data_IF_290597461953
#
_entry.id   IF_290597461953
#
_cell.length_a   1.000
_cell.length_b   1.000
_cell.length_c   1.000
_cell.angle_alpha   90.00
_cell.angle_beta   90.00
_cell.angle_gamma   90.00
#
_symmetry.space_group_name_H-M   'P 1'
#
loop_
_entity.id
_entity.type
_entity.pdbx_description
1 polymer ?
#
# COMPACT_ATOMS: atom_id res chain seq x y z
N UNK A 1 18.22 -28.62 3.37
CA UNK A 1 17.92 -27.22 3.18
C UNK A 1 19.96 -26.82 2.66
N UNK A 2 19.65 -26.25 1.29
CA UNK A 2 20.95 -25.69 0.89
C UNK A 2 22.03 -25.08 1.41
N UNK A 3 23.53 -25.22 1.31
CA UNK A 3 24.36 -24.03 1.59
C UNK A 3 23.77 -22.77 1.48
N UNK A 4 23.45 -22.30 0.17
CA UNK A 4 23.32 -21.21 -0.06
C UNK A 4 22.10 -19.83 0.88
N UNK A 5 20.96 -20.76 1.02
CA UNK A 5 20.05 -20.42 2.31
C UNK A 5 20.23 -19.79 3.90
N UNK A 6 21.33 -20.92 4.18
CA UNK A 6 22.31 -20.72 5.12
C UNK A 6 22.91 -19.14 5.34
N UNK A 7 23.88 -19.10 4.09
CA UNK A 7 24.75 -17.99 3.93
C UNK A 7 23.27 -16.30 3.80
N UNK A 8 22.51 -16.55 2.85
CA UNK A 8 21.65 -15.11 2.98
C UNK A 8 20.49 -15.09 4.21
N UNK A 9 21.41 -16.24 5.31
CA UNK A 9 20.05 -15.54 6.54
C UNK A 9 20.38 -14.58 6.91
N UNK A 10 22.07 -14.23 7.22
CA UNK A 10 22.10 -12.96 8.54
C UNK A 10 22.33 -11.82 7.35
N UNK A 11 22.32 -11.67 5.94
CA UNK A 11 21.84 -10.23 5.37
C UNK A 11 20.22 -10.18 5.71
N UNK A 12 19.40 -11.24 5.50
CA UNK A 12 18.05 -10.84 5.22
C UNK A 12 17.52 -10.80 7.08
N UNK A 13 18.33 -11.23 7.62
CA UNK A 13 17.85 -10.63 9.41
C UNK A 13 17.77 -8.81 9.47
N UNK A 14 19.27 -8.73 8.85
CA UNK A 14 19.80 -7.94 9.31
C UNK A 14 18.93 -6.44 8.34
N UNK A 15 18.82 -6.93 7.11
CA UNK A 15 17.66 -5.85 6.37
C UNK A 15 16.61 -5.91 7.28
N UNK A 16 15.66 -7.02 8.04
CA UNK A 16 14.41 -6.64 8.42
C UNK A 16 14.79 -6.22 9.87
N UNK A 17 16.03 -6.20 10.61
CA UNK A 17 16.15 -5.38 11.46
C UNK A 17 16.15 -3.89 11.47
N UNK A 18 16.48 -3.43 10.37
CA UNK A 18 16.26 -2.44 9.93
C UNK A 18 14.94 -1.90 9.41
N UNK A 19 14.61 -2.84 8.78
CA UNK A 19 13.50 -2.00 7.74
C UNK A 19 11.80 -2.02 8.77
N UNK A 20 11.95 -2.86 9.52
CA UNK A 20 10.58 -3.04 9.99
C UNK A 20 10.70 -1.78 11.00
N UNK A 21 11.62 -1.35 12.14
CA UNK A 21 11.48 -0.25 12.97
C UNK A 21 11.53 0.92 11.89
N UNK A 22 12.26 0.98 11.08
CA UNK A 22 11.96 2.39 10.27
C UNK A 22 10.71 2.45 9.46
N UNK A 23 10.08 1.50 9.06
CA UNK A 23 8.64 1.65 8.73
C UNK A 23 7.72 2.09 9.70
N UNK A 24 7.72 1.13 11.42
CA UNK A 24 6.96 1.09 12.62
C UNK A 24 6.86 2.66 12.81
N UNK A 25 8.35 3.54 12.98
CA UNK A 25 8.24 4.90 12.86
C UNK A 25 8.02 5.75 12.53
N UNK A 26 7.96 5.48 11.13
CA UNK A 26 7.54 6.28 10.18
C UNK A 26 5.98 6.17 9.77
N UNK A 27 5.05 4.72 10.26
CA UNK A 27 3.76 4.89 10.29
C UNK A 27 3.54 5.33 11.76
N UNK A 28 4.08 4.88 12.82
CA UNK A 28 3.32 6.49 13.81
C UNK A 28 3.84 7.75 14.36
N UNK A 29 4.71 8.41 13.47
CA UNK A 29 5.30 9.64 13.21
C UNK A 29 3.79 10.06 12.03
N UNK A 30 3.62 9.30 11.24
CA UNK A 30 2.68 10.43 10.16
C UNK A 30 3.15 11.23 9.10
N UNK A 31 2.71 12.44 8.78
CA UNK A 31 2.82 13.31 7.84
C UNK A 31 3.89 12.99 7.08
N UNK A 32 4.57 13.98 7.05
CA UNK A 32 5.45 14.15 5.83
C UNK A 32 6.39 12.72 5.93
N UNK A 33 6.90 12.35 6.75
CA UNK A 33 7.82 10.66 6.74
C UNK A 33 6.91 9.67 6.64
N UNK A 34 5.92 9.42 7.20
CA UNK A 34 4.95 8.31 6.11
C UNK A 34 4.86 8.74 4.88
N UNK A 35 4.57 9.41 4.86
CA UNK A 35 4.48 9.92 3.16
C UNK A 35 5.19 9.90 2.19
N UNK A 36 6.74 10.69 2.52
CA UNK A 36 8.11 10.05 2.23
C UNK A 36 8.65 8.75 1.60
N UNK A 37 8.60 7.80 2.93
CA UNK A 37 8.07 6.79 3.27
C UNK A 37 7.71 5.74 1.69
N UNK A 38 6.48 6.30 2.09
CA UNK A 38 5.50 5.21 1.28
C UNK A 38 5.32 5.76 -0.48
N UNK A 39 6.03 7.09 -0.74
CA UNK A 39 6.27 7.46 -1.97
C UNK A 39 7.31 6.84 -2.84
N UNK A 40 8.40 7.02 -1.87
CA UNK A 40 9.54 5.87 -2.14
C UNK A 40 9.54 4.57 -2.52
N UNK A 41 8.71 4.01 -1.81
CA UNK A 41 8.29 2.58 -2.11
C UNK A 41 7.37 2.20 -3.14
N UNK A 42 6.21 3.31 -3.73
CA UNK A 42 5.67 3.51 -4.43
C UNK A 42 6.20 3.42 -5.69
N UNK A 43 7.42 4.84 -5.72
CA UNK A 43 8.52 5.05 -7.20
C UNK A 43 9.06 3.83 -7.44
N UNK A 44 9.91 2.76 -6.23
CA UNK A 44 10.69 1.91 -6.38
C UNK A 44 9.86 0.83 -7.06
N UNK A 45 8.50 0.39 -6.34
CA UNK A 45 7.92 -0.17 -6.72
C UNK A 45 7.02 -0.39 -8.39
N UNK A 46 6.79 0.82 -8.39
CA UNK A 46 6.65 1.21 -10.35
C UNK A 46 7.33 0.86 -11.26
N UNK A 47 9.06 1.01 -10.41
CA UNK A 47 9.87 0.96 -11.34
C UNK A 47 10.13 -0.45 -11.69
N UNK A 48 9.82 -1.20 -10.94
CA UNK A 48 10.09 -2.45 -10.74
C UNK A 48 9.04 -3.41 -11.86
N UNK A 49 7.97 -3.13 -11.75
CA UNK A 49 6.65 -3.09 -12.74
C UNK A 49 7.17 -2.84 -13.83
N UNK A 50 7.56 -1.68 -14.43
CA UNK A 50 7.86 -1.10 -15.90
C UNK A 50 8.87 -2.43 -16.34
N UNK A 51 10.27 -2.60 -15.39
CA UNK A 51 11.11 -3.45 -15.81
C UNK A 51 10.65 -5.33 -15.95
N UNK A 52 9.40 -5.26 -14.98
CA UNK A 52 8.94 -6.71 -15.59
C UNK A 52 8.32 -6.37 -17.30
N UNK A 53 7.58 -5.58 -17.20
CA UNK A 53 6.64 -5.55 -18.64
C UNK A 53 7.86 -5.48 -19.75
N UNK A 54 9.07 -4.28 -19.60
CA UNK A 54 9.71 -4.39 -20.64
C UNK A 54 10.37 -5.74 -21.27
N UNK A 55 9.98 -6.82 -19.84
CA UNK A 55 11.27 -7.88 -20.35
C UNK A 55 9.98 -8.76 -21.28
N UNK A 56 8.38 -8.44 -21.44
CA UNK A 56 7.20 -9.00 -22.32
C UNK A 56 7.60 -7.93 -23.43
N UNK A 57 8.46 -7.29 -24.32
CA UNK A 57 8.08 -6.19 -25.21
C UNK A 57 7.40 -4.62 -24.86
N UNK A 58 6.85 -4.88 -23.53
CA UNK A 58 6.36 -3.51 -23.65
C UNK A 58 7.46 -2.37 -23.43
N UNK A 59 7.04 -1.15 -23.90
CA UNK A 59 8.28 0.03 -23.28
C UNK A 59 7.20 1.37 -22.82
N UNK A 60 6.75 0.48 -21.10
CA UNK A 60 5.85 2.25 -20.59
C UNK A 60 7.25 3.11 -20.50
N UNK A 61 6.47 4.35 -20.26
CA UNK A 61 6.79 5.71 -20.24
C UNK A 61 7.55 5.48 -18.47
N UNK A 62 8.73 5.27 -18.12
CA UNK A 62 9.29 5.13 -17.10
C UNK A 62 9.17 6.35 -16.35
N UNK A 63 9.52 7.71 -16.61
CA UNK A 63 9.98 8.77 -16.10
C UNK A 63 8.31 9.22 -15.70
N UNK A 64 7.69 9.50 -17.41
CA UNK A 64 6.04 9.62 -16.71
C UNK A 64 5.34 9.11 -16.18
N UNK A 65 5.50 8.01 -15.81
CA UNK A 65 4.97 6.83 -14.44
C UNK A 65 5.23 7.19 -13.36
N UNK A 66 6.50 7.57 -13.08
CA UNK A 66 6.71 7.81 -11.63
C UNK A 66 6.54 8.62 -11.58
N UNK A 67 6.90 9.63 -12.02
CA UNK A 67 6.48 11.46 -11.60
C UNK A 67 5.41 11.25 -11.49
N UNK A 68 3.91 10.87 -12.21
CA UNK A 68 2.69 10.96 -12.34
C UNK A 68 2.59 10.23 -10.61
N UNK A 69 2.69 9.18 -10.84
CA UNK A 69 2.81 8.53 -9.62
C UNK A 69 3.07 9.22 -8.03
N UNK A 70 4.11 9.85 -7.95
CA UNK A 70 4.51 10.56 -7.55
C UNK A 70 3.44 11.40 -6.87
N UNK A 71 3.31 12.42 -7.94
CA UNK A 71 2.17 13.59 -8.11
C UNK A 71 0.65 12.89 -7.40
N UNK A 72 -0.04 11.95 -8.04
CA UNK A 72 -0.79 10.52 -7.20
C UNK A 72 -0.86 10.57 -5.72
N UNK A 73 0.09 9.99 -5.53
CA UNK A 73 0.81 9.92 -4.01
C UNK A 73 0.26 11.55 -2.87
N UNK A 74 0.89 12.25 -4.13
CA UNK A 74 1.00 13.38 -3.11
C UNK A 74 -0.89 14.30 -3.15
N UNK A 75 -1.12 13.81 -4.14
CA UNK A 75 -2.81 14.00 -4.22
C UNK A 75 -3.70 13.30 -2.72
N UNK A 76 -3.05 11.99 -2.14
CA UNK A 76 -3.71 11.71 -1.01
C UNK A 76 -3.25 12.76 0.09
N UNK A 77 -2.40 13.15 0.68
CA UNK A 77 -1.99 14.08 1.45
C UNK A 77 -2.40 15.49 1.42
N UNK A 78 -3.36 15.85 0.13
CA UNK A 78 -3.55 17.14 -0.72
C UNK A 78 -3.99 17.70 1.06
N UNK A 79 -5.05 17.25 1.70
CA UNK A 79 -6.00 17.93 2.88
C UNK A 79 -5.06 18.30 3.80
N UNK A 80 -3.88 17.84 3.83
CA UNK A 80 -2.92 18.35 4.54
C UNK A 80 -2.17 19.44 4.30
N UNK A 81 -1.64 19.78 2.73
CA UNK A 81 -0.83 20.44 1.94
C UNK A 81 -1.98 22.06 1.83
N UNK A 82 -3.34 21.59 1.61
CA UNK A 82 -4.28 22.64 1.77
C UNK A 82 -4.31 23.60 2.73
N UNK A 83 -4.08 22.71 3.91
CA UNK A 83 -4.18 23.49 5.43
C UNK A 83 -3.00 24.49 5.25
N UNK A 84 -1.78 24.08 5.03
CA UNK A 84 -0.31 24.45 5.10
C UNK A 84 -0.46 25.49 4.02
N UNK A 85 -1.36 25.31 3.14
CA UNK A 85 -0.58 26.50 1.66
C UNK A 85 -2.19 27.79 2.04
N UNK A 86 -2.85 27.06 2.39
CA UNK A 86 -4.01 28.21 2.59
C UNK A 86 -3.56 29.22 3.87
N UNK A 87 -3.47 28.54 5.04
CA UNK A 87 -2.37 29.55 6.11
C UNK A 87 -1.57 30.55 6.02
N UNK A 88 -0.28 29.68 5.03
CA UNK A 88 0.82 30.45 4.52
C UNK A 88 0.11 31.83 3.65
N UNK A 89 -0.92 31.28 2.73
CA UNK A 89 -1.21 32.40 1.62
C UNK A 89 -2.41 33.50 2.82
N UNK A 90 -3.29 32.87 3.00
CA UNK A 90 -4.41 33.50 4.29
C UNK A 90 -2.99 35.04 5.14
N UNK A 91 -2.34 34.24 5.29
CA UNK A 91 -1.21 35.34 6.31
C UNK A 91 -0.64 36.33 5.10
N UNK A 92 -0.52 36.22 3.81
CA UNK A 92 -0.47 37.67 3.16
C UNK A 92 -1.66 38.19 2.61
N UNK A 93 -2.60 38.19 2.93
CA UNK A 93 -4.12 38.54 2.70
C UNK A 93 -4.89 38.25 1.38
N UNK A 94 -4.00 36.38 0.50
CA UNK A 94 -4.33 36.53 -0.62
C UNK A 94 -5.43 35.30 0.25
N UNK A 95 -6.96 35.17 -0.25
CA UNK A 95 -7.59 34.17 -0.15
C UNK A 95 -8.01 33.53 -1.60
N UNK A 96 -7.36 31.97 -1.40
CA UNK A 96 -7.34 31.00 -2.67
C UNK A 96 -8.48 30.02 -2.71
N UNK A 97 -9.23 29.97 -3.79
CA UNK A 97 -10.46 28.91 -3.72
C UNK A 97 -9.25 27.74 -3.57
N UNK A 98 -9.51 26.18 -3.34
CA UNK A 98 -8.83 25.42 -2.86
C UNK A 98 -9.91 23.97 -3.89
N UNK A 99 -9.24 23.38 -4.71
CA UNK A 99 -9.57 22.54 -5.05
C UNK A 99 -9.94 21.41 -3.82
N UNK A 100 -11.30 20.14 -4.49
CA UNK A 100 -11.08 19.40 -3.11
C UNK A 100 -9.92 18.27 -3.44
N UNK A 101 -9.90 17.34 -2.64
CA UNK A 101 -9.23 16.09 -3.25
C UNK A 101 -9.22 15.35 -4.07
N UNK A 102 -10.91 15.12 -4.08
CA UNK A 102 -11.07 14.27 -5.12
C UNK A 102 -10.73 14.89 -6.77
N UNK A 103 -11.18 16.21 -6.61
CA UNK A 103 -11.30 17.29 -7.56
C UNK A 103 -9.34 17.28 -8.19
N UNK A 104 -8.99 17.54 -7.20
CA UNK A 104 -7.26 17.33 -7.41
C UNK A 104 -6.77 16.24 -8.09
N UNK A 105 -6.91 14.94 -7.51
CA UNK A 105 -7.05 14.06 -7.94
C UNK A 105 -7.30 13.20 -9.32
N UNK A 106 -8.71 14.09 -9.81
CA UNK A 106 -9.18 13.90 -11.13
C UNK A 106 -8.48 14.57 -12.01
N UNK A 107 -7.85 15.72 -12.20
CA UNK A 107 -7.25 16.15 -12.79
C UNK A 107 -5.95 15.69 -13.06
N UNK A 108 -5.27 15.72 -11.61
CA UNK A 108 -4.21 14.70 -12.14
C UNK A 108 -3.93 13.53 -13.12
N UNK A 109 -4.50 12.75 -12.83
CA UNK A 109 -5.09 11.35 -13.78
C UNK A 109 -6.08 12.00 -15.01
N UNK A 110 -6.33 13.32 -15.07
CA UNK A 110 -6.52 13.38 -17.08
C UNK A 110 -5.22 13.84 -17.51
N UNK A 111 -4.59 15.14 -16.87
CA UNK A 111 -3.21 15.06 -17.46
C UNK A 111 -2.68 13.87 -17.37
N UNK A 112 -2.31 13.45 -16.22
CA UNK A 112 -1.33 11.95 -16.51
C UNK A 112 -1.94 11.47 -18.35
N UNK A 113 -2.71 10.87 -18.34
CA UNK A 113 -3.49 10.34 -19.27
C UNK A 113 -3.28 11.35 -20.72
N UNK A 114 -3.50 12.57 -21.07
CA UNK A 114 -2.83 13.53 -21.83
C UNK A 114 -1.63 13.25 -21.96
N UNK A 115 -0.90 13.38 -21.12
CA UNK A 115 0.95 13.18 -21.31
C UNK A 115 1.02 11.93 -21.89
N UNK A 116 0.68 11.22 -21.27
CA UNK A 116 1.17 9.52 -21.99
C UNK A 116 0.74 9.49 -23.48
N UNK A 117 -0.52 10.15 -24.02
CA UNK A 117 -0.65 9.78 -25.05
C UNK A 117 -0.32 10.58 -26.23
N UNK A 118 -0.16 11.94 -25.59
CA UNK A 118 1.01 13.09 -26.11
C UNK A 118 2.25 12.52 -26.06
N UNK A 119 3.23 11.88 -25.58
CA UNK A 119 5.06 11.56 -25.42
C UNK A 119 4.59 10.02 -26.45
N UNK A 120 3.32 9.25 -26.47
CA UNK A 120 3.23 8.22 -27.59
C UNK A 120 3.43 8.86 -28.78
N UNK A 121 2.32 9.65 -28.95
CA UNK A 121 2.52 9.98 -30.41
C UNK A 121 3.75 10.31 -31.29
N UNK A 122 5.33 11.04 -30.37
CA UNK A 122 6.18 11.02 -30.80
C UNK A 122 7.36 9.96 -30.66
N UNK A 123 6.64 8.53 -29.87
CA UNK A 123 7.52 7.60 -29.95
C UNK A 123 7.38 6.44 -31.12
N UNK A 124 8.53 5.74 -31.31
CA UNK A 124 8.18 5.14 -32.40
C UNK A 124 8.80 3.56 -31.74
N UNK A 125 9.10 3.22 -30.58
CA UNK A 125 9.32 2.12 -30.19
C UNK A 125 7.82 1.19 -29.38
N UNK A 126 7.94 -0.24 -29.61
CA UNK A 126 7.05 -0.89 -29.58
C UNK A 126 5.72 -0.59 -29.88
N UNK A 127 4.70 -1.17 -29.45
CA UNK A 127 2.82 -0.81 -29.45
C UNK A 127 2.53 -0.08 -28.51
N UNK A 128 2.30 1.21 -29.12
CA UNK A 128 1.17 2.51 -28.66
C UNK A 128 0.64 1.80 -27.27
N UNK A 129 -0.67 1.18 -27.78
CA UNK A 129 -1.68 0.48 -27.06
C UNK A 129 -1.26 -0.16 -25.57
N UNK A 130 -0.02 -0.84 -26.22
CA UNK A 130 0.64 -1.79 -25.25
C UNK A 130 1.61 -0.71 -24.05
N UNK A 131 2.10 0.09 -24.27
CA UNK A 131 3.13 1.18 -23.84
C UNK A 131 2.11 2.11 -22.52
N UNK A 132 1.25 2.52 -23.92
CA UNK A 132 0.09 3.32 -22.99
C UNK A 132 -0.62 2.58 -21.80
N UNK A 133 -1.06 1.35 -22.14
CA UNK A 133 -1.48 0.94 -21.14
C UNK A 133 -0.99 0.06 -19.91
N UNK A 134 0.18 -0.11 -20.73
CA UNK A 134 1.29 -0.63 -19.14
C UNK A 134 2.00 0.66 -18.29
N UNK A 135 2.06 1.69 -18.87
CA UNK A 135 2.05 3.03 -18.23
C UNK A 135 0.92 2.97 -17.46
N UNK A 136 0.05 3.38 -18.13
CA UNK A 136 -1.15 3.81 -17.21
C UNK A 136 -1.67 2.70 -15.92
N UNK A 137 -1.49 1.32 -16.29
CA UNK A 137 -1.80 0.57 -15.21
C UNK A 137 -0.74 0.75 -14.28
N UNK A 138 0.25 0.51 -14.31
CA UNK A 138 1.72 0.53 -13.21
C UNK A 138 0.73 2.09 -12.43
N UNK A 139 0.54 2.75 -12.89
CA UNK A 139 -0.21 4.56 -11.93
C UNK A 139 -1.21 4.16 -11.30
N UNK A 140 -1.89 3.21 -12.07
CA UNK A 140 -3.08 3.05 -11.16
C UNK A 140 -3.12 1.78 -10.27
N UNK A 141 -2.76 1.17 -10.25
CA UNK A 141 -2.31 -0.14 -9.39
C UNK A 141 -1.39 -0.37 -8.62
N UNK A 142 -0.17 0.50 -8.88
CA UNK A 142 0.67 0.69 -7.72
C UNK A 142 0.21 2.39 -6.57
N UNK A 143 0.80 2.71 -7.61
CA UNK A 143 0.48 4.50 -7.06
C UNK A 143 -0.49 4.89 -6.28
N UNK A 144 -1.63 4.50 -6.81
CA UNK A 144 -3.12 4.92 -6.53
C UNK A 144 -3.25 3.73 -5.48
N UNK A 145 -2.93 2.66 -4.98
CA UNK A 145 -3.13 1.83 -4.10
C UNK A 145 -2.53 2.03 -3.18
N UNK A 146 -1.01 2.83 -3.06
CA UNK A 146 -0.23 3.15 -1.78
C UNK A 146 -0.78 4.92 -1.54
N UNK A 147 -1.11 5.42 -2.59
CA UNK A 147 -2.29 6.56 -2.27
C UNK A 147 -3.11 6.48 -1.02
N UNK A 148 -3.94 5.19 -1.54
CA UNK A 148 -5.16 5.03 -0.30
C UNK A 148 -4.30 4.49 1.36
N UNK A 149 -3.57 4.03 1.35
CA UNK A 149 -2.62 3.91 2.39
C UNK A 149 -1.90 5.12 2.85
N UNK A 150 -1.94 6.37 2.43
CA UNK A 150 -1.33 7.98 2.84
C UNK A 150 -2.70 8.27 3.49
N UNK A 151 -3.70 8.07 2.43
CA UNK A 151 -5.03 8.56 2.97
C UNK A 151 -5.23 8.09 4.60
N UNK A 152 -5.54 6.49 4.55
CA UNK A 152 -5.93 5.71 5.36
C UNK A 152 -4.86 6.61 6.97
N UNK A 153 -4.13 6.86 6.57
CA UNK A 153 -2.97 7.58 7.86
C UNK A 153 -3.49 8.47 8.10
N UNK A 154 -3.41 9.76 7.08
CA UNK A 154 -4.29 10.80 7.03
C UNK A 154 -5.76 11.43 7.26
N UNK A 155 -6.60 10.12 7.37
CA UNK A 155 -8.02 10.52 7.76
C UNK A 155 -8.09 10.87 9.69
N UNK A 156 -6.99 10.25 10.11
CA UNK A 156 -6.48 10.15 11.82
C UNK A 156 -6.48 12.05 12.16
N UNK A 157 -5.82 12.85 11.97
CA UNK A 157 -5.32 13.83 12.10
C UNK A 157 -6.71 15.00 10.98
N UNK A 158 -6.99 14.84 9.72
CA UNK A 158 -7.49 15.25 9.35
C UNK A 158 -8.96 15.24 9.06
N UNK A 159 -10.10 13.45 9.06
CA UNK A 159 -11.03 13.33 8.53
C UNK A 159 -11.43 13.26 9.72
N UNK A 160 -10.93 12.62 10.99
CA UNK A 160 -11.45 12.11 12.18
C UNK A 160 -12.70 12.72 12.89
N UNK A 161 -13.81 12.18 13.06
CA UNK A 161 -14.90 12.72 13.46
C UNK A 161 -15.10 12.66 14.38
N UNK A 162 -14.75 13.42 15.24
CA UNK A 162 -14.40 13.73 17.08
C UNK A 162 -15.88 13.71 17.76
N UNK A 163 -16.81 14.38 17.12
CA UNK A 163 -18.52 13.94 17.52
C UNK A 163 -19.18 12.38 17.72
N UNK A 164 -18.78 11.67 16.71
CA UNK A 164 -19.16 9.99 16.78
C UNK A 164 -18.65 9.47 18.31
N UNK A 165 -17.19 9.92 18.37
CA UNK A 165 -16.19 9.06 19.35
C UNK A 165 -15.96 9.77 20.71
N UNK A 166 -16.36 10.91 20.82
CA UNK A 166 -16.74 12.08 22.17
C UNK A 166 -17.62 12.76 22.07
N UNK A 167 -18.05 12.86 23.71
CA UNK A 167 -19.46 13.50 23.85
C UNK A 167 -19.19 15.33 23.71
N UNK A 168 -18.19 15.55 23.84
CA UNK A 168 -17.71 17.23 23.25
C UNK A 168 -16.98 17.20 21.61
N UNK A 169 -17.96 17.74 20.81
CA UNK A 169 -17.58 18.41 19.52
C UNK A 169 -16.59 18.46 19.23
N UNK A 170 -15.77 18.83 20.14
CA UNK A 170 -14.11 19.08 20.14
C UNK A 170 -13.21 17.91 20.78
N UNK A 171 -12.10 17.74 20.53
CA UNK A 171 -11.11 16.97 21.09
C UNK A 171 -9.94 18.30 21.82
N UNK A 172 -9.76 17.74 22.80
CA UNK A 172 -8.55 18.27 23.57
C UNK A 172 -7.52 17.63 23.36
N UNK A 173 -6.18 18.01 23.62
CA UNK A 173 -4.78 17.83 22.99
C UNK A 173 -4.55 16.44 23.41
N UNK A 174 -4.84 15.78 24.55
CA UNK A 174 -4.97 14.20 24.83
C UNK A 174 -5.74 12.87 24.03
N UNK A 175 -6.68 13.75 23.44
CA UNK A 175 -7.73 13.72 22.78
C UNK A 175 -7.02 13.42 21.31
N UNK A 176 -6.23 14.49 20.85
CA UNK A 176 -6.14 14.41 19.70
C UNK A 176 -4.80 13.62 19.44
N UNK A 177 -3.82 13.92 20.43
CA UNK A 177 -2.63 12.82 20.73
C UNK A 177 -3.19 11.15 20.98
N UNK A 178 -4.19 10.83 21.07
CA UNK A 178 -4.41 9.71 20.96
C UNK A 178 -5.41 9.06 19.55
N UNK A 179 -5.67 10.04 18.54
CA UNK A 179 -6.74 9.74 17.61
C UNK A 179 -5.39 9.68 16.50
N UNK A 180 -4.26 10.42 16.73
CA UNK A 180 -3.10 10.71 15.89
C UNK A 180 -2.74 9.12 16.48
N UNK A 181 -2.62 8.65 17.23
CA UNK A 181 -1.76 7.65 17.84
C UNK A 181 -2.76 6.56 17.25
N UNK A 182 -4.12 6.10 16.89
CA UNK A 182 -4.54 5.31 16.48
C UNK A 182 -4.62 5.35 14.75
N UNK A 183 -4.25 5.94 14.06
CA UNK A 183 -3.55 6.51 12.59
C UNK A 183 -2.62 5.72 12.51
N UNK A 184 -1.27 5.73 13.72
CA UNK A 184 -0.15 5.07 13.58
C UNK A 184 -0.20 3.41 14.19
N UNK A 185 -1.60 2.93 15.02
CA UNK A 185 -1.49 1.73 15.17
C UNK A 185 -2.62 0.73 14.00
N UNK A 186 -3.42 1.88 13.18
CA UNK A 186 -4.22 1.35 12.10
C UNK A 186 -2.81 1.06 11.28
N UNK A 187 -1.62 1.24 10.64
CA UNK A 187 -1.38 0.75 9.54
C UNK A 187 -0.26 0.01 10.43
N UNK A 188 0.38 -0.22 11.34
CA UNK A 188 1.12 -1.22 12.30
C UNK A 188 0.44 -2.65 12.18
N UNK A 189 -1.20 -2.47 12.50
CA UNK A 189 -1.72 -3.36 13.03
C UNK A 189 -1.80 -4.03 11.43
N UNK A 190 -2.38 -3.38 10.58
CA UNK A 190 -2.08 -3.71 8.94
C UNK A 190 -1.43 -4.76 8.71
N UNK A 191 -0.09 -4.12 9.04
CA UNK A 191 1.24 -4.69 8.62
C UNK A 191 1.32 -6.08 9.13
N UNK A 192 1.12 -6.15 10.45
CA UNK A 192 1.41 -6.96 11.29
C UNK A 192 0.40 -8.09 10.88
N UNK A 193 -0.62 -7.47 10.49
CA UNK A 193 -1.80 -8.88 10.18
C UNK A 193 -1.35 -9.68 9.07
N UNK A 194 -0.63 -8.86 7.81
CA UNK A 194 -0.32 -9.28 6.87
C UNK A 194 0.91 -9.95 6.56
N UNK A 195 1.87 -9.82 7.83
CA UNK A 195 3.11 -10.43 7.98
C UNK A 195 2.67 -11.68 8.89
N UNK A 196 1.74 -12.28 9.66
CA UNK A 196 1.35 -13.19 10.34
C UNK A 196 0.47 -13.92 9.74
N UNK A 197 -0.27 -13.54 8.54
CA UNK A 197 -1.21 -14.34 7.54
C UNK A 197 -0.29 -14.84 6.96
N UNK A 198 1.25 -14.21 6.30
CA UNK A 198 1.56 -14.74 5.23
C UNK A 198 2.35 -16.16 6.11
N UNK A 199 2.86 -15.89 7.37
CA UNK A 199 3.33 -16.59 8.24
C UNK A 199 2.74 -17.70 8.26
N UNK A 200 1.65 -17.75 8.73
CA UNK A 200 0.69 -18.88 9.19
C UNK A 200 0.34 -19.61 7.69
N UNK A 201 0.06 -19.36 6.98
CA UNK A 201 -0.25 -19.79 5.81
C UNK A 201 0.94 -20.51 5.00
N UNK A 202 2.15 -20.58 5.11
CA UNK A 202 3.37 -20.97 5.06
C UNK A 202 3.68 -22.52 6.16
N UNK A 203 3.30 -22.14 7.03
CA UNK A 203 3.30 -22.85 8.17
C UNK A 203 2.19 -23.87 7.91
N UNK A 204 1.15 -23.27 8.01
CA UNK A 204 -0.20 -24.23 7.60
C UNK A 204 -0.18 -24.99 6.23
N UNK A 205 0.65 -23.90 5.41
CA UNK A 205 0.26 -25.14 4.22
C UNK A 205 1.65 -25.82 4.04
N UNK A 206 2.75 -26.15 4.36
CA UNK A 206 3.69 -26.83 4.96
C UNK A 206 3.21 -28.32 5.67
N UNK A 207 2.36 -28.19 6.66
CA UNK A 207 1.68 -28.69 7.94
C UNK A 207 0.94 -29.85 7.82
N UNK A 208 -0.10 -28.76 6.68
CA UNK A 208 -1.15 -29.52 6.50
C UNK A 208 -2.23 -29.63 4.58
N UNK A 209 -1.35 -28.91 3.84
CA UNK A 209 -1.43 -28.68 2.66
C UNK A 209 -1.56 -30.15 2.07
N UNK A 210 -2.45 -29.95 0.79
CA UNK A 210 -2.87 -31.30 0.11
C UNK A 210 -3.70 -30.42 -1.03
N UNK A 211 -4.18 -29.56 -1.37
CA UNK A 211 -5.05 -29.25 -2.43
C UNK A 211 -4.01 -27.59 -3.00
N UNK A 212 -3.26 -27.55 -3.92
CA UNK A 212 -2.90 -26.53 -4.46
C UNK A 212 -3.71 -25.36 -4.67
N UNK A 213 -3.56 -24.44 -4.40
CA UNK A 213 -4.11 -23.22 -4.48
C UNK A 213 -4.11 -22.42 -6.04
N UNK A 214 -3.05 -22.45 -6.50
CA UNK A 214 -2.77 -22.02 -8.07
C UNK A 214 -1.59 -22.25 -8.24
N UNK A 215 -1.79 -23.63 -9.13
CA UNK A 215 -0.47 -24.21 -9.10
C UNK A 215 0.50 -23.34 -10.42
N UNK A 216 -0.45 -22.68 -11.31
CA UNK A 216 0.06 -22.45 -12.07
C UNK A 216 1.25 -21.15 -11.94
N UNK A 217 1.02 -20.44 -10.91
CA UNK A 217 1.57 -18.92 -10.47
C UNK A 217 2.57 -19.26 -9.78
N UNK A 218 1.99 -20.35 -8.05
CA UNK A 218 2.46 -20.37 -7.32
C UNK A 218 2.05 -21.78 -6.82
N UNK A 219 3.46 -22.57 -7.01
CA UNK A 219 3.19 -24.17 -6.91
C UNK A 219 3.66 -24.35 -5.37
N UNK A 220 3.54 -23.81 -4.40
CA UNK A 220 3.92 -24.02 -3.08
C UNK A 220 2.66 -23.86 -2.22
N UNK A 221 1.65 -22.77 -2.68
CA UNK A 221 0.65 -22.18 -2.26
C UNK A 221 -0.63 -23.64 -1.83
N UNK A 222 -1.05 -23.46 -0.91
CA UNK A 222 -2.24 -24.46 -0.51
C UNK A 222 -3.61 -23.76 -0.16
N UNK A 223 -4.68 -24.39 -0.47
CA UNK A 223 -5.80 -23.72 -0.13
C UNK A 223 -5.64 -24.16 1.56
N UNK A 224 -5.58 -25.12 2.22
CA UNK A 224 -4.98 -25.27 3.58
C UNK A 224 -4.39 -24.38 4.41
N UNK A 225 -3.49 -23.90 3.59
CA UNK A 225 -2.57 -22.66 4.23
C UNK A 225 -2.85 -21.63 3.88
N UNK A 226 -3.36 -21.16 2.99
CA UNK A 226 -4.69 -20.06 2.63
C UNK A 226 -5.66 -19.75 3.40
N UNK A 227 -6.35 -20.90 4.11
CA UNK A 227 -7.16 -20.77 5.44
C UNK A 227 -6.54 -20.34 7.15
N UNK A 228 -5.08 -21.37 7.09
CA UNK A 228 -4.35 -20.58 8.30
C UNK A 228 -3.88 -19.50 7.79
N UNK A 229 -3.77 -18.73 6.84
CA UNK A 229 -3.56 -17.24 6.80
C UNK A 229 -4.33 -16.70 6.93
N UNK A 230 -6.10 -16.69 6.79
CA UNK A 230 -6.63 -15.84 6.61
C UNK A 230 -7.47 -16.11 7.91
N UNK A 231 -7.54 -17.33 8.69
CA UNK A 231 -8.16 -17.13 10.29
C UNK A 231 -7.11 -15.97 11.10
N UNK A 232 -5.57 -16.48 10.72
CA UNK A 232 -4.44 -15.65 11.62
C UNK A 232 -5.05 -14.07 11.52
N UNK A 233 -5.05 -13.47 10.33
CA UNK A 233 -5.08 -12.42 10.17
C UNK A 233 -6.44 -11.72 10.81
N UNK A 234 -7.70 -12.42 10.67
CA UNK A 234 -8.64 -11.92 11.48
C UNK A 234 -8.32 -11.91 13.11
N UNK A 235 -7.90 -13.19 13.48
CA UNK A 235 -7.39 -12.71 14.88
C UNK A 235 -6.46 -12.00 15.71
N UNK A 236 -5.85 -11.54 14.59
CA UNK A 236 -4.52 -10.54 14.32
C UNK A 236 -5.26 -9.26 14.79
N UNK A 237 -6.28 -8.54 13.80
CA UNK A 237 -6.85 -7.26 14.09
C UNK A 237 -7.72 -7.60 14.94
N UNK A 238 -8.53 -8.49 15.44
CA UNK A 238 -9.06 -8.75 17.19
C UNK A 238 -8.16 -8.76 18.04
N UNK A 239 -7.05 -9.22 17.82
CA UNK A 239 -5.93 -8.78 19.16
C UNK A 239 -5.61 -7.54 18.67
N UNK A 240 -5.44 -6.88 17.95
CA UNK A 240 -5.25 -5.17 17.51
C UNK A 240 -6.05 -4.35 18.11
N UNK A 241 -7.44 -4.55 17.87
CA UNK A 241 -8.65 -3.67 18.67
C UNK A 241 -8.72 -3.92 19.90
N UNK A 242 -8.44 -5.48 20.76
CA UNK A 242 -8.25 -5.51 21.96
C UNK A 242 -7.01 -4.40 22.09
N UNK A 243 -5.84 -4.33 21.81
CA UNK A 243 -4.46 -3.57 22.67
C UNK A 243 -4.45 -2.16 22.37
N UNK A 244 -4.91 -1.86 20.74
CA UNK A 244 -4.59 -0.89 20.24
C UNK A 244 -5.60 0.21 20.04
N UNK A 245 -6.25 -0.97 18.97
CA UNK A 245 -7.42 -0.16 18.55
C UNK A 245 -8.82 0.09 18.74
N UNK A 246 -8.73 1.17 19.76
CA UNK A 246 -10.58 1.03 20.80
C UNK A 246 -11.33 1.65 19.83
N UNK A 247 -11.16 2.36 19.12
CA UNK A 247 -12.04 2.95 17.84
C UNK A 247 -12.80 2.28 17.26
N UNK A 248 -12.26 0.95 16.66
CA UNK A 248 -12.91 -0.24 16.53
C UNK A 248 -14.18 -1.20 16.96
N UNK A 249 -14.96 -1.16 16.63
CA UNK A 249 -16.20 -2.09 16.40
C UNK A 249 -15.57 -3.58 16.29
N UNK A 250 -16.05 -4.51 17.25
CA UNK A 250 -15.93 -6.07 16.66
C UNK A 250 -16.23 -6.42 15.57
N UNK A 251 -16.85 -6.11 14.69
CA UNK A 251 -17.17 -6.10 13.68
C UNK A 251 -16.32 -5.85 12.34
N UNK A 252 -16.03 -4.60 12.85
CA UNK A 252 -15.21 -3.79 12.07
C UNK A 252 -13.48 -4.44 12.10
N UNK A 253 -13.45 -4.72 13.31
CA UNK A 253 -11.46 -5.43 13.15
C UNK A 253 -12.12 -6.90 12.23
N UNK A 254 -13.03 -7.86 12.72
CA UNK A 254 -13.55 -8.72 11.78
C UNK A 254 -13.21 -8.76 10.10
N UNK A 255 -13.99 -7.76 9.83
CA UNK A 255 -13.52 -6.95 8.37
C UNK A 255 -12.36 -6.87 8.17
N UNK A 256 -11.81 -5.96 8.39
CA UNK A 256 -10.33 -6.22 8.29
C UNK A 256 -9.78 -6.70 8.36
N UNK A 257 -9.83 -7.37 9.18
CA UNK A 257 -8.93 -9.08 8.88
C UNK A 257 -9.24 -10.22 7.68
N UNK A 258 -10.85 -10.00 7.69
CA UNK A 258 -10.80 -10.35 5.99
C UNK A 258 -10.65 -10.20 4.69
N UNK A 259 -10.56 -8.78 4.66
CA UNK A 259 -9.93 -7.89 3.54
C UNK A 259 -8.25 -8.33 3.79
N UNK A 260 -7.90 -8.11 4.77
CA UNK A 260 -6.12 -8.68 4.65
C UNK A 260 -5.61 -10.29 4.86
N UNK A 261 -7.06 -11.37 4.60
CA UNK A 261 -6.76 -12.72 4.67
C UNK A 261 -7.21 -13.09 3.67
N UNK A 262 -8.14 -12.06 2.39
CA UNK A 262 -8.64 -12.25 0.89
C UNK A 262 -7.98 -11.85 0.21
N UNK A 263 -7.90 -10.13 0.52
CA UNK A 263 -7.28 -9.29 -0.88
C UNK A 263 -5.52 -9.51 -0.73
N UNK A 264 -4.98 -9.25 0.38
CA UNK A 264 -3.79 -9.80 0.66
C UNK A 264 -2.92 -10.74 0.32
N UNK A 265 -3.41 -12.06 0.18
CA UNK A 265 -3.25 -13.34 -0.57
C UNK A 265 -3.38 -13.26 -2.07
N UNK A 266 -4.82 -12.39 -2.64
CA UNK A 266 -4.83 -12.00 -3.72
C UNK A 266 -3.73 -11.32 -4.30
N UNK A 267 -3.26 -10.51 -3.92
CA UNK A 267 -2.16 -9.39 -4.36
C UNK A 267 -1.21 -10.32 -4.34
N UNK A 268 -0.38 -11.05 -3.69
CA UNK A 268 0.72 -11.53 -4.07
C UNK A 268 0.79 -12.59 -5.26
N UNK A 269 -0.54 -13.32 -5.12
CA UNK A 269 -0.89 -13.55 -6.45
C UNK A 269 -1.12 -13.03 -7.79
N UNK A 270 -1.26 -11.65 -7.58
CA UNK A 270 -1.71 -11.09 -8.95
C UNK A 270 0.12 -11.27 -9.11
N UNK A 271 0.56 -10.50 -8.27
CA UNK A 271 2.15 -10.12 -8.44
C UNK A 271 3.22 -11.29 -9.25
N UNK A 272 2.55 -12.51 -8.19
CA UNK A 272 3.17 -13.57 -9.15
C UNK A 272 3.41 -13.84 -10.10
N UNK A 273 1.70 -13.82 -10.67
CA UNK A 273 1.29 -13.86 -12.14
C UNK A 273 2.17 -13.09 -13.02
N UNK A 274 2.56 -11.67 -12.51
CA UNK A 274 3.11 -10.61 -13.16
C UNK A 274 4.99 -11.03 -13.71
N UNK A 275 5.30 -11.67 -12.13
CA UNK A 275 6.89 -12.32 -12.41
C UNK A 275 6.69 -13.59 -13.63
N UNK A 276 5.87 -14.61 -13.40
CA UNK A 276 6.02 -15.78 -14.15
C UNK A 276 5.83 -15.12 -15.55
N UNK A 277 4.68 -14.22 -15.53
CA UNK A 277 4.74 -14.02 -16.95
C UNK A 277 5.98 -13.24 -17.47
N UNK A 278 6.84 -12.14 -16.70
CA UNK A 278 7.85 -11.81 -17.34
C UNK A 278 9.49 -12.87 -17.28
N UNK A 279 8.72 -14.11 -16.74
CA UNK A 279 9.63 -15.54 -16.82
C UNK A 279 10.62 -15.60 -15.73
N UNK A 280 10.56 -14.56 -14.66
CA UNK A 280 11.20 -14.23 -13.29
C UNK A 280 10.58 -15.04 -11.80
N UNK A 281 11.30 -15.70 -11.18
CA UNK A 281 10.74 -15.08 -9.74
C UNK A 281 10.57 -13.75 -8.78
N UNK A 282 11.54 -13.13 -8.97
CA UNK A 282 11.66 -12.05 -8.34
C UNK A 282 11.61 -10.73 -8.75
N UNK A 283 11.32 -9.45 -8.42
CA UNK A 283 10.69 -8.35 -9.26
C UNK A 283 12.17 -7.78 -9.93
N UNK A 284 12.77 -7.58 -8.81
CA UNK A 284 14.39 -7.22 -8.75
C UNK A 284 15.39 -7.69 -7.72
N UNK A 285 16.43 -7.32 -7.85
CA UNK A 285 17.81 -7.65 -6.47
C UNK A 285 18.11 -6.32 -5.48
N UNK A 286 17.47 -5.06 -5.68
CA UNK A 286 17.43 -4.42 -4.84
C UNK A 286 17.71 -4.65 -3.49
N UNK A 287 16.66 -5.38 -2.71
CA UNK A 287 16.99 -5.45 -1.80
C UNK A 287 17.56 -7.15 -1.51
N UNK A 288 18.96 -6.56 -0.71
CA UNK A 288 19.67 -8.12 -0.98
C UNK A 288 18.86 -9.19 0.16
N UNK A 289 19.39 -10.25 -0.44
CA UNK A 289 18.17 -11.20 -0.04
C UNK A 289 16.98 -11.62 -0.09
N UNK A 290 16.21 -10.18 -0.26
CA UNK A 290 14.62 -10.12 -0.47
C UNK A 290 13.56 -9.92 -1.45
N UNK A 291 14.63 -9.95 -2.62
CA UNK A 291 14.12 -9.46 -3.81
C UNK A 291 13.94 -7.95 -4.45
N UNK A 292 12.55 -7.31 -4.55
CA UNK A 292 12.05 -6.03 -4.72
C UNK A 292 11.74 -5.21 -3.96
N UNK A 293 11.39 -4.45 -4.04
CA UNK A 293 10.17 -3.62 -3.30
C UNK A 293 8.99 -4.16 -3.50
N UNK A 294 8.47 -4.44 -4.86
CA UNK A 294 7.33 -4.87 -4.80
C UNK A 294 6.98 -6.07 -4.51
N UNK A 295 7.86 -7.13 -4.18
CA UNK A 295 7.85 -8.23 -3.88
C UNK A 295 7.76 -8.04 -2.16
N UNK A 296 7.91 -7.15 -1.45
CA UNK A 296 7.43 -7.01 -0.28
C UNK A 296 6.52 -6.24 0.30
N UNK A 297 5.97 -5.67 -0.75
CA UNK A 297 4.63 -4.78 -0.29
C UNK A 297 3.40 -4.84 -1.26
N UNK A 298 3.04 -6.53 -2.06
CA UNK A 298 2.50 -6.94 -3.01
C UNK A 298 1.38 -7.24 -2.17
N UNK A 299 0.79 -7.66 -1.05
CA UNK A 299 -0.47 -7.62 -0.45
C UNK A 299 -0.70 -6.79 0.46
N UNK A 300 0.15 -6.11 0.39
CA UNK A 300 -0.13 -4.28 1.21
C UNK A 300 -1.09 -3.68 0.09
N UNK A 301 -0.05 -3.56 -1.02
CA UNK A 301 -0.57 -2.84 -2.07
C UNK A 301 -2.11 -3.12 -2.73
N UNK A 302 -2.30 -4.49 -2.22
CA UNK A 302 -4.05 -4.84 -2.68
C UNK A 302 -4.78 -4.73 -1.47
N UNK A 303 -4.51 -4.63 -0.69
CA UNK A 303 -5.23 -4.73 1.22
C UNK A 303 -5.60 -2.93 1.30
N UNK A 304 -4.55 -1.97 0.71
CA UNK A 304 -4.69 -0.85 0.86
C UNK A 304 -6.36 0.10 0.74
N UNK A 305 -6.63 -0.27 -0.86
CA UNK A 305 -7.48 0.36 -0.93
C UNK A 305 -8.86 -0.03 -0.60
N UNK A 306 -9.50 -1.48 0.04
CA UNK A 306 -10.28 -1.90 0.32
C UNK A 306 -10.26 -1.25 2.05
N UNK A 307 -9.37 -1.16 2.94
CA UNK A 307 -9.29 -0.99 3.99
C UNK A 307 -9.05 0.70 4.16
N UNK A 308 -9.02 1.15 3.09
CA UNK A 308 -9.26 3.19 2.93
C UNK A 308 -10.53 3.34 2.98
N UNK A 309 -11.59 2.41 2.24
CA UNK A 309 -12.88 2.85 1.87
C UNK A 309 -13.67 1.88 3.01
N UNK A 310 -13.02 1.01 3.63
CA UNK A 310 -14.29 0.78 5.07
C UNK A 310 -13.89 1.73 5.82
N UNK A 311 -12.61 2.37 6.24
CA UNK A 311 -12.35 3.04 7.49
C UNK A 311 -13.33 4.17 7.35
N UNK A 312 -13.01 4.87 6.25
CA UNK A 312 -13.56 6.09 5.67
C UNK A 312 -14.92 6.04 5.36
N UNK A 313 -15.60 5.26 4.53
CA UNK A 313 -16.80 5.57 4.52
C UNK A 313 -17.97 4.26 5.85
N UNK A 314 -17.23 3.52 6.43
CA UNK A 314 -18.35 2.79 7.70
C UNK A 314 -17.46 3.22 8.59
N UNK A 315 -16.45 2.97 9.15
CA UNK A 315 -16.17 3.91 10.36
C UNK A 315 -16.17 4.78 10.97
N UNK A 316 -15.90 5.81 10.14
CA UNK A 316 -15.39 7.06 10.30
C UNK A 316 -16.60 7.82 9.88
N UNK A 317 -17.63 7.12 9.10
CA UNK A 317 -18.57 7.90 8.24
C UNK A 317 -20.16 8.35 9.90
#
# INVERSE_FOLDING_TARGET
>A
MTSSAFQSLPRRVGVAAIAIPLIIAAAMAGGHWFFALVALISGLSLYEFYNLAERRGAFPQKSVGIVAGFIVNLAFTYERLQVDVYNYFSDMGIHLAMFSQMQFLLFVLLIFLMVVLMVELFRTKGSPTVNSATTVLGVLMISLFYGTLISTRELFPYGFPVFKFFETGFADDVQMAMIERWGGYTIVSLLASIWICDTAAYFGGVRFGKHKLFERVSPNKTWEGAAFGFVSAVLTMLLARILVLEYLRLHDAIILGLFVGVFGQMGDLIESRFKRDSGVKDSSDLIPGHGGFYDRFDSLVFVSPFVYLYIDFVVLS
#
